data_IF_218738466923
#
_entry.id   IF_218738466923
#
_cell.length_a   1.000
_cell.length_b   1.000
_cell.length_c   1.000
_cell.angle_alpha   90.00
_cell.angle_beta   90.00
_cell.angle_gamma   90.00
#
_symmetry.space_group_name_H-M   'P 1'
#
loop_
_entity.id
_entity.type
_entity.pdbx_description
1 polymer ?
#
# COMPACT_ATOMS: atom_id res chain seq x y z
N UNK A 1 3.17 10.48 8.69
CA UNK A 1 2.66 8.71 9.43
C UNK A 1 2.69 8.99 10.88
N UNK A 2 3.99 8.85 11.03
CA UNK A 2 4.44 8.05 12.15
C UNK A 2 4.41 10.09 13.13
N UNK A 3 4.54 10.66 13.08
CA UNK A 3 3.83 12.18 13.98
C UNK A 3 2.35 11.66 14.00
N UNK A 4 1.64 12.08 13.03
CA UNK A 4 -0.13 11.82 12.95
C UNK A 4 -0.39 9.85 13.91
N UNK A 5 0.11 9.53 13.72
CA UNK A 5 -0.02 8.19 14.19
C UNK A 5 -0.05 8.19 16.06
N UNK A 6 1.53 9.44 16.59
CA UNK A 6 1.56 9.16 18.06
C UNK A 6 0.42 10.57 18.46
N UNK A 7 -0.07 11.51 17.81
CA UNK A 7 -0.52 12.63 18.12
C UNK A 7 -2.06 11.75 18.35
N UNK A 8 -3.18 10.66 17.49
CA UNK A 8 -3.70 9.73 16.88
C UNK A 8 -3.60 9.20 18.55
N UNK A 9 -2.70 8.07 18.34
CA UNK A 9 -2.49 7.14 19.82
C UNK A 9 -2.55 7.44 21.28
N UNK A 10 -1.86 8.98 21.49
CA UNK A 10 -1.95 9.41 22.18
C UNK A 10 -3.03 10.48 22.73
N UNK A 11 -3.96 10.47 22.07
CA UNK A 11 -5.22 11.33 22.68
C UNK A 11 -6.22 10.24 22.47
N UNK A 12 -6.52 9.30 21.79
CA UNK A 12 -7.24 8.44 21.36
C UNK A 12 -8.55 8.86 20.28
N UNK A 13 -8.25 10.02 19.86
CA UNK A 13 -8.96 10.78 19.16
C UNK A 13 -8.95 11.39 17.60
N UNK A 14 -9.19 11.04 16.70
CA UNK A 14 -8.91 11.32 15.52
C UNK A 14 -8.97 13.15 15.42
N UNK A 15 -9.78 13.62 16.15
CA UNK A 15 -10.17 14.94 15.33
C UNK A 15 -9.01 15.89 16.37
N UNK A 16 -8.30 15.27 17.08
CA UNK A 16 -6.59 16.35 17.63
C UNK A 16 -5.52 15.34 16.69
N UNK A 17 -5.93 15.01 15.76
CA UNK A 17 -4.82 14.95 14.52
C UNK A 17 -4.72 16.50 13.68
N UNK A 18 -3.81 16.58 13.63
CA UNK A 18 -2.74 18.38 12.64
C UNK A 18 -3.86 18.01 11.49
N UNK A 19 -4.03 19.44 11.30
CA UNK A 19 -5.39 19.22 10.39
C UNK A 19 -6.71 18.93 10.14
N UNK A 20 -6.97 18.37 10.91
CA UNK A 20 -8.45 17.67 11.37
C UNK A 20 -9.38 18.43 11.41
N UNK A 21 -9.18 19.79 12.09
CA UNK A 21 -9.49 21.09 12.25
C UNK A 21 -10.25 21.92 10.72
N UNK A 22 -9.53 21.79 9.96
CA UNK A 22 -8.91 22.53 8.99
C UNK A 22 -9.52 22.01 7.76
N UNK A 23 -9.26 20.87 6.97
CA UNK A 23 -9.10 20.50 6.26
C UNK A 23 -9.93 18.80 6.41
N UNK A 24 -10.23 18.18 5.23
CA UNK A 24 -11.04 17.34 5.65
C UNK A 24 -10.45 15.78 5.62
N UNK A 25 -8.97 16.02 4.89
CA UNK A 25 -7.89 15.08 5.16
C UNK A 25 -6.73 15.95 6.25
N UNK A 26 -6.77 14.93 7.25
CA UNK A 26 -5.66 14.52 8.48
C UNK A 26 -4.10 14.76 7.67
N UNK A 27 -3.12 14.82 8.78
CA UNK A 27 -1.88 15.25 8.06
C UNK A 27 -1.41 13.45 7.64
N UNK A 28 -2.06 12.43 8.71
CA UNK A 28 -1.90 11.14 8.27
C UNK A 28 -2.33 10.59 6.78
N UNK A 29 -3.74 11.47 6.66
CA UNK A 29 -3.79 10.88 5.54
C UNK A 29 -3.95 11.69 4.11
N UNK A 30 -2.90 12.92 4.01
CA UNK A 30 -2.17 13.00 3.17
C UNK A 30 -0.50 12.42 2.88
N UNK A 31 -0.42 12.08 4.28
CA UNK A 31 0.77 11.19 3.90
C UNK A 31 0.98 9.73 3.48
N UNK A 32 -0.19 9.33 3.79
CA UNK A 32 -1.08 7.99 2.58
C UNK A 32 -1.63 8.73 1.23
N UNK A 33 -1.78 9.84 0.95
CA UNK A 33 -2.04 10.35 -0.43
C UNK A 33 -0.59 10.40 -0.75
N UNK A 34 0.27 10.75 -0.43
CA UNK A 34 1.75 11.21 -1.30
C UNK A 34 2.16 10.14 -1.20
N UNK A 35 2.06 8.77 -0.59
CA UNK A 35 2.63 7.32 -0.74
C UNK A 35 2.01 6.34 -2.08
N UNK A 36 0.77 6.63 -2.44
CA UNK A 36 0.00 6.53 -3.13
C UNK A 36 0.59 7.35 -4.66
N UNK A 37 0.70 8.02 -4.59
CA UNK A 37 1.26 9.25 -5.94
C UNK A 37 2.82 8.65 -5.88
N UNK A 38 3.44 8.55 -5.62
CA UNK A 38 4.78 8.43 -5.56
C UNK A 38 5.09 6.78 -5.57
N UNK A 39 4.21 5.81 -5.55
CA UNK A 39 3.96 4.28 -5.58
C UNK A 39 3.52 4.34 -7.26
N UNK A 40 2.74 5.04 -7.61
CA UNK A 40 2.09 5.42 -9.16
C UNK A 40 3.10 5.51 -10.14
N UNK A 41 4.05 6.96 -9.53
CA UNK A 41 5.02 7.26 -9.87
C UNK A 41 6.00 6.14 -10.60
N UNK A 42 6.55 6.12 -9.18
CA UNK A 42 7.71 4.93 -9.63
C UNK A 42 7.56 3.86 -10.19
N UNK A 43 6.35 2.73 -9.67
CA UNK A 43 5.85 2.06 -10.02
C UNK A 43 5.39 2.01 -11.65
N UNK A 44 5.18 2.88 -12.51
CA UNK A 44 4.33 3.04 -13.73
C UNK A 44 6.50 2.68 -14.55
N UNK A 45 7.32 3.55 -13.88
CA UNK A 45 8.64 3.83 -14.74
C UNK A 45 9.12 2.12 -14.31
N UNK A 46 8.86 1.48 -13.24
CA UNK A 46 9.74 -0.30 -12.57
C UNK A 46 8.53 -0.98 -13.89
N UNK A 47 7.09 -0.94 -14.31
CA UNK A 47 6.53 -1.49 -14.94
C UNK A 47 7.29 -1.75 -16.64
N UNK A 48 7.12 0.22 -17.10
CA UNK A 48 7.72 0.39 -18.21
C UNK A 48 9.38 -0.41 -18.78
N UNK A 49 10.08 -0.82 -17.20
CA UNK A 49 11.47 -0.98 -17.48
C UNK A 49 11.37 -2.98 -17.61
N UNK A 50 10.55 -3.53 -17.41
CA UNK A 50 10.36 -4.86 -16.90
C UNK A 50 10.30 -5.23 -17.97
N UNK A 51 11.04 -6.30 -18.64
CA UNK A 51 10.86 -7.22 -19.45
C UNK A 51 9.58 -8.47 -19.82
N UNK A 52 8.88 -8.30 -18.52
CA UNK A 52 7.90 -8.98 -18.11
C UNK A 52 6.85 -8.43 -17.06
N UNK A 53 5.79 -9.26 -17.30
CA UNK A 53 4.26 -8.65 -15.88
C UNK A 53 4.56 -9.55 -15.23
N UNK A 54 5.49 -11.01 -15.65
CA UNK A 54 5.87 -11.73 -14.24
C UNK A 54 7.33 -11.32 -13.43
N UNK A 55 8.08 -10.60 -13.95
CA UNK A 55 8.74 -9.93 -13.52
C UNK A 55 8.60 -8.72 -12.67
N UNK A 56 8.02 -7.80 -13.14
CA UNK A 56 7.13 -6.94 -12.42
C UNK A 56 6.43 -7.42 -11.20
N UNK A 57 5.48 -8.05 -11.52
CA UNK A 57 4.69 -8.62 -9.93
C UNK A 57 5.33 -9.12 -9.28
N UNK A 58 6.46 -10.15 -9.73
CA UNK A 58 7.61 -10.41 -8.61
C UNK A 58 8.26 -9.31 -7.79
N UNK A 59 8.74 -8.85 -8.54
CA UNK A 59 9.07 -7.19 -8.10
C UNK A 59 8.34 -6.70 -6.73
N UNK A 60 7.14 -6.41 -7.26
CA UNK A 60 5.74 -5.89 -6.00
C UNK A 60 5.97 -7.12 -4.73
N UNK A 61 5.64 -8.02 -5.24
CA UNK A 61 5.57 -9.21 -4.02
C UNK A 61 6.61 -9.34 -3.39
N UNK A 62 7.47 -9.22 -3.93
CA UNK A 62 9.05 -9.03 -3.10
C UNK A 62 9.38 -8.00 -2.30
N UNK A 63 8.76 -6.84 -2.76
CA UNK A 63 8.66 -5.80 -1.57
C UNK A 63 7.73 -5.65 -0.55
N UNK A 64 6.73 -5.96 -0.77
CA UNK A 64 5.41 -5.91 0.54
C UNK A 64 5.75 -7.44 1.11
N UNK A 65 5.70 -8.35 0.96
CA UNK A 65 5.46 -9.67 1.38
C UNK A 65 7.01 -10.04 2.54
N UNK A 66 7.97 -10.15 2.20
CA UNK A 66 8.86 -10.79 3.32
C UNK A 66 8.88 -9.64 4.82
N UNK A 67 9.06 -7.88 3.93
CA UNK A 67 8.84 -7.68 5.48
C UNK A 67 7.81 -7.28 6.23
N UNK A 68 6.39 -7.74 5.75
CA UNK A 68 5.42 -7.85 6.39
C UNK A 68 5.25 -9.14 7.29
N UNK A 69 5.96 -10.51 6.13
CA UNK A 69 6.25 -11.23 7.37
C UNK A 69 6.99 -11.39 8.61
N UNK A 70 7.86 -10.67 8.27
CA UNK A 70 9.06 -10.07 9.26
C UNK A 70 8.20 -9.43 10.17
N UNK A 71 7.50 -9.01 9.95
CA UNK A 71 6.75 -7.83 10.69
C UNK A 71 5.72 -8.60 11.99
N UNK A 72 4.49 -8.94 11.05
CA UNK A 72 3.66 -10.02 11.72
C UNK A 72 4.58 -10.78 12.90
N UNK A 73 5.62 -11.36 12.31
CA UNK A 73 6.41 -12.54 13.62
C UNK A 73 6.76 -11.80 14.77
N UNK A 74 7.34 -10.58 14.21
CA UNK A 74 8.03 -10.02 15.69
C UNK A 74 6.94 -9.27 16.66
N UNK A 75 5.43 -9.08 16.01
CA UNK A 75 4.68 -8.77 16.80
C UNK A 75 3.81 -9.98 17.16
N UNK A 76 3.94 -10.79 16.76
CA UNK A 76 3.09 -12.41 17.77
C UNK A 76 4.82 -12.71 18.71
N UNK A 77 5.86 -12.06 18.65
CA UNK A 77 7.03 -12.26 19.95
C UNK A 77 6.80 -11.40 20.79
N UNK A 78 6.70 -9.68 20.29
CA UNK A 78 6.60 -9.02 20.96
C UNK A 78 4.72 -9.14 21.92
N UNK A 79 4.03 -9.37 21.22
CA UNK A 79 2.91 -9.84 22.06
C UNK A 79 2.91 -10.42 22.61
N UNK A 80 3.77 -12.07 22.90
CA UNK A 80 3.47 -13.29 23.83
C UNK A 80 4.99 -12.65 25.38
N UNK A 81 5.42 -11.26 24.57
CA UNK A 81 6.20 -10.57 25.93
C UNK A 81 5.76 -9.55 26.97
N UNK A 82 4.60 -8.99 26.13
CA UNK A 82 3.67 -7.83 26.56
C UNK A 82 2.41 -8.31 27.27
N UNK A 83 2.13 -9.60 26.80
CA UNK A 83 0.88 -9.95 27.31
C UNK A 83 0.31 -9.52 27.97
N UNK A 84 -0.90 -9.77 28.86
CA UNK A 84 -1.14 -10.13 30.04
C UNK A 84 -2.02 -11.88 30.42
N UNK A 85 -1.59 -12.46 29.42
CA UNK A 85 -2.25 -13.99 29.13
C UNK A 85 -1.21 -14.68 29.93
N UNK A 86 -1.30 -15.61 30.02
CA UNK A 86 -0.30 -16.97 30.36
C UNK A 86 0.13 -17.55 28.82
N UNK A 87 1.81 -17.59 28.28
CA UNK A 87 2.34 -18.00 27.15
C UNK A 87 1.16 -19.40 26.99
N UNK A 88 0.81 -20.20 27.74
CA UNK A 88 -0.53 -21.19 26.92
C UNK A 88 -1.25 -20.99 26.51
N UNK A 89 -2.14 -19.81 27.12
CA UNK A 89 -3.20 -19.51 26.67
C UNK A 89 -3.14 -18.54 25.26
N UNK A 90 -1.68 -17.62 25.54
CA UNK A 90 -1.93 -16.72 24.43
C UNK A 90 -1.33 -17.42 23.30
N UNK A 91 -0.48 -18.84 23.01
CA UNK A 91 0.43 -19.56 21.83
C UNK A 91 -1.28 -20.39 21.42
N UNK A 92 -2.78 -20.72 22.13
CA UNK A 92 -3.64 -21.74 22.17
C UNK A 92 -4.73 -20.45 21.54
N UNK A 93 -4.79 -19.48 21.65
CA UNK A 93 -5.99 -18.30 21.23
C UNK A 93 -5.68 -18.38 19.59
N UNK A 94 -7.12 -18.61 18.76
CA UNK A 94 -7.21 -18.55 17.60
C UNK A 94 -6.63 -17.07 16.95
N UNK A 95 -7.27 -16.27 17.93
CA UNK A 95 -6.59 -14.89 17.41
C UNK A 95 -5.22 -14.85 17.22
N UNK A 96 -3.79 -15.57 17.29
CA UNK A 96 -2.56 -15.11 17.41
C UNK A 96 -2.27 -15.69 15.59
N UNK A 97 -3.38 -17.04 15.48
CA UNK A 97 -3.16 -18.04 14.18
C UNK A 97 -3.70 -16.59 12.65
N UNK A 98 -4.93 -16.28 13.38
CA UNK A 98 -5.32 -15.30 12.41
C UNK A 98 -5.17 -13.98 12.40
N UNK A 99 -4.14 -13.47 13.14
CA UNK A 99 -3.57 -12.13 13.08
C UNK A 99 -2.16 -12.58 12.21
N UNK A 100 -1.39 -13.48 12.48
CA UNK A 100 -0.54 -13.99 10.96
C UNK A 100 -1.21 -13.79 9.69
N UNK A 101 -2.23 -14.69 9.63
CA UNK A 101 -2.72 -15.10 8.37
C UNK A 101 -3.32 -13.48 7.69
N UNK A 102 -4.22 -13.02 8.40
CA UNK A 102 -4.51 -12.15 8.07
C UNK A 102 -3.60 -10.77 7.32
N UNK A 103 -2.82 -10.52 8.26
CA UNK A 103 -1.21 -10.00 7.69
C UNK A 103 -0.79 -10.15 6.19
N UNK A 104 -0.58 -11.86 6.49
CA UNK A 104 -0.25 -12.09 5.00
C UNK A 104 -1.11 -12.07 3.86
N UNK A 105 -2.64 -12.44 3.83
CA UNK A 105 -3.41 -12.10 3.21
C UNK A 105 -4.03 -10.66 2.60
N UNK A 106 -3.30 -9.69 3.86
CA UNK A 106 -3.52 -8.05 3.57
C UNK A 106 -5.01 -8.11 4.02
N UNK A 107 -5.34 -8.90 5.07
CA UNK A 107 -6.67 -8.68 5.27
C UNK A 107 -6.95 -7.68 6.20
N UNK A 108 -8.05 -8.14 7.68
CA UNK A 108 -8.01 -6.80 8.55
C UNK A 108 -6.63 -6.50 9.22
N UNK A 109 -6.16 -5.14 8.94
CA UNK A 109 -5.61 -4.56 10.00
C UNK A 109 -5.93 -4.74 11.80
N UNK A 110 -7.44 -4.70 11.91
CA UNK A 110 -8.49 -4.69 13.59
C UNK A 110 -8.22 -6.18 14.26
N UNK A 111 -7.42 -6.55 13.55
CA UNK A 111 -6.71 -8.06 14.39
C UNK A 111 -6.15 -7.73 15.65
N UNK A 112 -6.51 -8.46 16.90
CA UNK A 112 -5.63 -7.87 17.83
C UNK A 112 -4.89 -9.31 18.64
N UNK A 113 -3.78 -9.05 19.44
CA UNK A 113 -3.46 -10.59 20.05
C UNK A 113 -4.03 -10.34 21.43
N UNK A 114 -4.19 -11.62 21.82
CA UNK A 114 -4.88 -12.02 23.06
C UNK A 114 -3.75 -11.09 24.16
N UNK A 115 -4.83 -10.28 25.32
CA UNK A 115 -4.19 -9.49 26.14
C UNK A 115 -2.99 -8.28 26.39
N UNK A 116 -3.43 -7.65 24.67
CA UNK A 116 -1.62 -7.42 24.27
C UNK A 116 -2.65 -6.01 24.04
N UNK A 117 -2.67 -4.68 24.32
CA UNK A 117 -3.04 -3.53 24.23
C UNK A 117 -3.62 -3.17 24.59
N UNK A 118 -4.63 -3.92 25.81
CA UNK A 118 -5.99 -3.42 25.77
C UNK A 118 -6.21 -2.20 27.03
N UNK A 119 -5.09 -1.56 27.47
CA UNK A 119 -5.29 -0.05 28.16
C UNK A 119 -4.57 0.68 27.25
N UNK A 120 -4.23 0.46 26.39
CA UNK A 120 -3.86 1.84 25.61
C UNK A 120 -5.43 2.45 25.53
N UNK A 121 -5.05 4.40 24.53
CA UNK A 121 -6.28 4.63 24.37
C UNK A 121 -6.71 4.02 22.95
N UNK A 122 -5.67 3.25 22.48
CA UNK A 122 -6.52 2.35 21.03
C UNK A 122 -6.21 1.11 21.39
N UNK A 123 -7.23 0.78 21.97
CA UNK A 123 -6.99 -0.69 22.55
C UNK A 123 -6.99 -1.49 21.41
N UNK A 124 -6.12 -3.03 21.89
CA UNK A 124 -6.30 -4.11 20.65
C UNK A 124 -6.12 -3.97 19.60
N UNK A 125 -5.50 -2.91 18.89
CA UNK A 125 -4.92 -2.53 17.53
C UNK A 125 -3.69 -3.15 17.60
N UNK A 126 -3.53 -3.94 16.95
CA UNK A 126 -1.52 -4.38 16.91
C UNK A 126 -0.89 -3.53 16.00
N UNK A 127 -1.63 -3.55 14.49
CA UNK A 127 -1.23 -2.76 13.06
C UNK A 127 -2.26 -2.10 12.08
N UNK A 128 -2.25 -0.96 13.10
CA UNK A 128 -3.18 -0.37 11.82
C UNK A 128 -2.76 0.66 10.52
N UNK A 129 -1.36 0.65 10.43
CA UNK A 129 -0.38 1.12 9.19
C UNK A 129 -1.03 0.32 7.88
N UNK A 130 -0.93 -1.57 7.67
CA UNK A 130 -1.11 -2.15 6.92
C UNK A 130 -2.37 -1.96 6.57
N UNK A 131 -3.80 -1.35 6.76
CA UNK A 131 -4.63 -1.48 6.15
C UNK A 131 -5.00 -0.76 4.49
N UNK A 132 -3.93 -0.35 4.11
CA UNK A 132 -3.89 0.16 2.79
C UNK A 132 -3.29 -0.04 2.21
N UNK A 133 -2.09 -1.81 2.65
CA UNK A 133 -1.91 -2.83 1.75
C UNK A 133 -2.34 -3.56 0.57
N UNK A 134 -3.80 -3.69 0.79
CA UNK A 134 -4.63 -4.47 0.36
C UNK A 134 -5.00 -3.49 -0.87
N UNK A 135 -5.59 -1.94 -1.12
CA UNK A 135 -5.55 -0.88 -2.01
C UNK A 135 -3.86 -0.63 -2.96
N UNK A 136 -2.98 -0.70 -2.59
CA UNK A 136 -1.48 -1.04 -3.27
C UNK A 136 -1.60 -2.22 -4.01
N UNK A 137 -1.63 -3.19 -3.25
CA UNK A 137 -1.45 -4.38 -4.33
C UNK A 137 -2.55 -4.49 -5.10
N UNK A 138 -3.37 -4.21 -4.67
CA UNK A 138 -4.90 -3.58 -6.39
C UNK A 138 -4.36 -3.14 -7.26
N UNK A 139 -4.11 -1.73 -6.56
CA UNK A 139 -3.56 -1.16 -7.77
C UNK A 139 -2.16 -1.55 -8.41
N UNK A 140 -1.32 -2.41 -8.21
CA UNK A 140 -0.38 -3.02 -9.29
C UNK A 140 -0.83 -3.68 -9.62
N UNK A 141 -1.54 -4.62 -9.48
CA UNK A 141 -2.53 -5.54 -10.24
C UNK A 141 -3.33 -4.97 -11.49
N UNK A 142 -4.14 -3.81 -11.13
CA UNK A 142 -4.63 -3.32 -12.25
C UNK A 142 -3.96 -2.84 -12.86
N UNK A 143 -2.79 -1.78 -12.90
CA UNK A 143 -1.82 -1.44 -13.60
C UNK A 143 -1.00 -2.31 -14.35
N UNK A 144 -0.33 -3.54 -14.09
CA UNK A 144 0.03 -4.72 -14.55
C UNK A 144 -1.10 -5.48 -15.78
N UNK A 145 -2.68 -5.44 -15.26
CA UNK A 145 -3.53 -5.48 -16.20
C UNK A 145 -3.57 -4.30 -16.83
N UNK A 146 -3.32 -3.16 -17.00
CA UNK A 146 -3.45 -2.25 -17.93
C UNK A 146 -2.11 -1.85 -18.86
N UNK A 147 -1.31 -2.53 -18.40
CA UNK A 147 0.06 -2.68 -19.07
C UNK A 147 -0.06 -3.91 -20.13
N UNK A 148 -0.80 -5.09 -19.53
CA UNK A 148 -1.18 -6.30 -20.71
C UNK A 148 -1.75 -5.65 -21.70
N UNK A 149 -2.90 -5.68 -21.23
CA UNK A 149 -3.61 -4.51 -22.63
C UNK A 149 -2.90 -3.97 -23.57
N UNK A 150 -1.68 -3.52 -23.48
CA UNK A 150 -1.25 -2.02 -24.20
C UNK A 150 -1.93 -0.88 -24.04
N UNK A 151 -2.71 -0.60 -22.83
CA UNK A 151 -2.97 0.87 -22.49
C UNK A 151 -2.16 2.02 -22.32
N UNK A 152 -1.35 1.37 -21.80
CA UNK A 152 -0.02 2.61 -21.20
C UNK A 152 0.96 3.48 -22.13
N UNK A 153 0.23 3.95 -22.99
CA UNK A 153 0.35 4.83 -24.59
C UNK A 153 -0.17 5.83 -24.07
N UNK A 154 0.60 7.06 -24.24
CA UNK A 154 -0.51 8.55 -23.80
C UNK A 154 -1.53 8.89 -23.87
N UNK A 155 -2.29 8.40 -25.07
CA UNK A 155 -3.33 8.55 -25.96
C UNK A 155 -4.34 8.11 -25.40
N UNK A 156 -4.07 6.49 -25.21
CA UNK A 156 -5.60 5.59 -24.54
C UNK A 156 -5.27 5.60 -23.41
N UNK A 157 -4.01 5.78 -22.66
CA UNK A 157 -4.05 6.21 -21.43
C UNK A 157 -4.30 7.23 -20.62
N UNK A 158 -4.57 8.08 -21.61
CA UNK A 158 -5.37 9.52 -21.43
C UNK A 158 -7.20 8.98 -20.84
N UNK A 159 -7.77 8.81 -21.74
CA UNK A 159 -9.08 8.04 -21.87
C UNK A 159 -9.14 7.36 -20.36
N UNK A 160 -8.17 6.66 -20.56
CA UNK A 160 -8.47 5.50 -19.18
C UNK A 160 -8.63 6.39 -18.22
N UNK A 161 -7.55 7.44 -17.71
CA UNK A 161 -7.83 8.49 -16.72
C UNK A 161 -8.59 9.29 -16.80
N UNK A 162 -9.16 9.81 -17.46
CA UNK A 162 -10.74 10.60 -17.69
C UNK A 162 -11.55 10.08 -17.35
N UNK A 163 -12.09 8.99 -17.56
CA UNK A 163 -13.02 7.99 -17.51
C UNK A 163 -12.74 7.62 -15.90
N UNK A 164 -11.88 7.02 -15.30
CA UNK A 164 -11.62 6.45 -14.15
C UNK A 164 -11.59 7.64 -13.06
N UNK A 165 -10.73 8.57 -13.41
CA UNK A 165 -11.36 9.66 -12.20
C UNK A 165 -12.30 10.38 -12.32
N UNK A 166 -13.58 10.86 -13.69
CA UNK A 166 -14.89 10.94 -13.61
C UNK A 166 -15.45 9.91 -12.32
N UNK A 167 -15.19 8.75 -12.61
CA UNK A 167 -15.95 7.91 -11.60
C UNK A 167 -15.65 7.87 -10.47
N UNK A 168 -14.14 7.72 -9.99
CA UNK A 168 -13.42 7.72 -8.36
C UNK A 168 -14.12 9.18 -7.97
N UNK A 169 -13.73 10.35 -8.88
CA UNK A 169 -14.26 11.40 -8.33
C UNK A 169 -15.73 11.90 -7.75
N UNK A 170 -16.48 10.96 -9.09
CA UNK A 170 -17.68 11.10 -8.44
C UNK A 170 -18.20 10.17 -7.29
N UNK A 171 -17.43 9.22 -7.36
CA UNK A 171 -17.91 8.38 -5.21
C UNK A 171 -17.69 9.69 -4.62
N UNK A 172 -16.59 10.53 -4.41
CA UNK A 172 -16.05 11.23 -3.49
C UNK A 172 -17.01 12.03 -3.60
N UNK A 173 -17.35 12.77 -4.50
CA UNK A 173 -18.31 13.57 -4.51
C UNK A 173 -19.47 13.47 -4.05
N UNK A 174 -20.16 12.56 -4.21
CA UNK A 174 -21.68 11.76 -4.13
C UNK A 174 -21.68 11.56 -2.19
N UNK A 175 -20.30 11.02 -1.39
CA UNK A 175 -20.18 10.79 -0.64
C UNK A 175 -20.07 11.68 0.37
N UNK A 176 -19.86 12.76 0.04
CA UNK A 176 -19.52 14.35 0.85
C UNK A 176 -20.84 14.07 1.85
N UNK A 177 -19.81 14.43 3.14
CA UNK A 177 -20.29 14.64 4.88
C UNK A 177 -21.22 13.17 5.16
N UNK A 178 -20.91 12.19 4.79
CA UNK A 178 -21.29 10.53 4.69
C UNK A 178 -19.98 9.96 5.17
N UNK A 179 -20.14 8.83 6.23
CA UNK A 179 -19.16 8.14 7.00
C UNK A 179 -17.93 7.14 5.97
N UNK A 180 -16.90 6.87 5.69
CA UNK A 180 -15.74 7.09 4.79
C UNK A 180 -16.20 6.04 4.21
N UNK A 181 -16.62 4.86 2.93
CA UNK A 181 -16.68 3.59 2.86
C UNK A 181 -15.30 3.19 2.67
N UNK A 182 -15.11 1.91 2.34
CA UNK A 182 -14.07 1.04 1.92
C UNK A 182 -14.12 1.43 0.30
N UNK A 183 -15.25 1.75 -0.47
CA UNK A 183 -15.33 2.10 -1.65
C UNK A 183 -14.53 3.38 -1.68
N UNK A 184 -14.74 4.54 -0.98
CA UNK A 184 -14.43 5.88 -1.17
C UNK A 184 -12.72 5.70 -0.58
N UNK A 185 -12.31 5.32 -0.05
CA UNK A 185 -10.83 4.32 0.31
C UNK A 185 -10.34 4.39 -1.27
N UNK A 186 -11.23 3.31 -1.89
CA UNK A 186 -10.30 2.83 -3.14
C UNK A 186 -10.73 3.88 -3.86
N UNK A 187 -11.19 4.67 -3.92
CA UNK A 187 -11.48 5.78 -5.30
C UNK A 187 -10.49 6.59 -4.72
N UNK A 188 -10.33 7.13 -3.12
CA UNK A 188 -9.27 7.82 -3.21
C UNK A 188 -7.82 7.64 -3.56
N UNK A 189 -7.30 6.22 -3.47
CA UNK A 189 -6.40 5.80 -2.87
C UNK A 189 -6.21 5.15 -4.86
N UNK A 190 -6.76 5.25 -5.21
CA UNK A 190 -7.17 5.00 -7.06
C UNK A 190 -6.42 6.53 -7.94
N UNK A 191 -7.42 7.10 -7.45
CA UNK A 191 -7.14 8.84 -7.90
C UNK A 191 -5.66 9.39 -7.57
N UNK A 192 -4.87 9.05 -6.61
CA UNK A 192 -3.51 9.05 -6.29
C UNK A 192 -2.25 8.70 -7.00
N UNK A 193 -2.74 7.14 -6.97
CA UNK A 193 -1.79 6.02 -7.42
C UNK A 193 -1.83 6.41 -9.04
N UNK A 194 -3.39 6.89 -9.75
CA UNK A 194 -3.58 6.75 -11.20
C UNK A 194 -2.78 8.45 -11.39
N UNK A 195 -2.77 9.20 -10.71
CA UNK A 195 -2.42 10.66 -10.82
C UNK A 195 -1.14 10.51 -10.52
N UNK A 196 -0.30 9.85 -10.43
CA UNK A 196 1.54 9.34 -10.33
C UNK A 196 1.87 8.76 -11.55
N UNK A 197 0.87 7.75 -11.93
CA UNK A 197 1.14 6.99 -13.00
C UNK A 197 0.75 8.16 -14.36
N UNK A 198 0.00 8.80 -14.02
CA UNK A 198 -0.05 10.24 -14.76
C UNK A 198 1.03 11.32 -15.13
N UNK A 199 1.62 11.02 -14.06
CA UNK A 199 3.15 12.07 -13.86
C UNK A 199 3.96 11.18 -14.72
N UNK A 200 3.90 9.62 -14.62
CA UNK A 200 4.92 9.48 -15.68
C UNK A 200 4.47 9.23 -16.92
N UNK A 201 3.70 8.92 -17.73
CA UNK A 201 2.98 8.91 -18.53
C UNK A 201 3.40 9.61 -19.51
N UNK A 202 3.02 11.08 -18.62
CA UNK A 202 2.81 12.24 -19.57
C UNK A 202 4.16 13.43 -18.98
N UNK A 203 5.39 12.78 -18.33
CA UNK A 203 6.10 13.56 -18.23
C UNK A 203 6.75 14.79 -18.93
N UNK A 204 6.54 14.35 -19.97
CA UNK A 204 7.26 15.19 -21.16
C UNK A 204 6.18 16.34 -21.49
N UNK A 205 5.02 16.41 -20.73
CA UNK A 205 4.11 17.19 -21.36
C UNK A 205 3.76 18.39 -19.76
N UNK A 206 3.85 17.88 -18.83
CA UNK A 206 3.32 18.36 -17.39
C UNK A 206 4.85 19.28 -17.25
N UNK A 207 4.75 20.94 -17.30
CA UNK A 207 5.40 21.56 -16.45
C UNK A 207 5.58 21.42 -15.09
N UNK A 208 5.99 21.17 -14.42
CA UNK A 208 6.32 21.23 -12.74
C UNK A 208 7.28 22.59 -12.26
N UNK A 209 6.16 23.72 -11.46
CA UNK A 209 6.64 24.94 -11.51
C UNK A 209 6.12 25.02 -9.91
N UNK A 210 6.76 26.25 -9.05
CA UNK A 210 6.01 26.75 -7.49
C UNK A 210 5.18 27.51 -8.28
N UNK A 211 4.76 28.01 -9.74
CA UNK A 211 3.76 28.95 -9.73
C UNK A 211 2.29 27.77 -9.73
N UNK A 212 2.55 26.73 -10.67
CA UNK A 212 1.61 25.86 -10.30
C UNK A 212 1.45 25.22 -9.25
N UNK A 213 2.40 25.18 -8.38
CA UNK A 213 2.46 24.63 -6.68
C UNK A 213 1.43 25.59 -6.37
N UNK A 214 1.66 26.82 -6.07
CA UNK A 214 0.67 27.89 -5.80
C UNK A 214 -0.61 27.78 -6.35
N UNK A 215 -0.43 27.68 -7.86
CA UNK A 215 -2.20 27.86 -8.22
C UNK A 215 -3.06 26.76 -7.66
N UNK A 216 -2.59 25.75 -7.46
CA UNK A 216 -3.08 24.50 -7.30
C UNK A 216 -3.49 24.20 -5.63
N UNK A 217 -2.49 24.62 -4.78
CA UNK A 217 -2.82 25.37 -3.55
C UNK A 217 -4.10 26.45 -3.48
N UNK A 218 -4.08 27.56 -4.15
CA UNK A 218 -5.01 28.34 -4.07
C UNK A 218 -6.42 27.94 -4.30
N UNK A 219 -6.61 27.17 -5.21
CA UNK A 219 -7.41 26.76 -5.72
C UNK A 219 -8.03 25.36 -4.72
N UNK A 220 -7.22 24.64 -3.99
CA UNK A 220 -7.93 23.81 -2.82
C UNK A 220 -8.03 24.66 -1.85
N UNK A 221 -7.69 25.99 -1.30
CA UNK A 221 -8.14 26.67 -0.25
C UNK A 221 -9.64 27.63 -0.81
N UNK A 222 -9.85 27.65 -1.64
CA UNK A 222 -11.39 27.75 -2.20
C UNK A 222 -12.38 26.36 -2.39
N UNK A 223 -11.94 25.68 -1.66
CA UNK A 223 -12.56 24.16 -2.34
C UNK A 223 -13.04 24.14 -0.84
N UNK A 224 -12.67 24.33 0.30
CA UNK A 224 -12.07 23.87 1.75
C UNK A 224 -13.85 23.73 2.11
N UNK A 225 -14.23 22.73 2.74
CA UNK A 225 -15.93 22.81 3.26
C UNK A 225 -16.73 22.27 2.43
N UNK A 226 -16.07 21.91 1.07
CA UNK A 226 -17.19 21.96 -0.31
C UNK A 226 -17.05 20.29 -0.60
N UNK A 227 -17.43 20.07 -1.22
CA UNK A 227 -17.52 18.80 -2.55
C UNK A 227 -16.48 17.99 -3.21
N UNK A 228 -15.89 19.29 -3.40
CA UNK A 228 -14.42 19.44 -4.31
C UNK A 228 -13.57 19.26 -3.38
N UNK A 229 -13.28 19.76 -1.87
CA UNK A 229 -12.28 19.78 -1.24
C UNK A 229 -11.28 18.13 -1.25
N UNK A 230 -12.32 17.41 -1.38
CA UNK A 230 -11.34 15.74 -1.29
C UNK A 230 -10.56 15.69 -2.93
N UNK A 231 -10.97 15.83 -3.61
CA UNK A 231 -10.66 15.96 -4.85
C UNK A 231 -9.17 17.04 -5.24
N UNK A 232 -9.60 17.99 -4.77
CA UNK A 232 -8.96 18.93 -5.19
C UNK A 232 -7.99 18.74 -4.47
N UNK A 233 -7.74 18.66 -3.12
CA UNK A 233 -6.79 17.60 -2.22
C UNK A 233 -5.68 17.49 -2.31
N UNK A 234 -6.24 16.27 -3.16
CA UNK A 234 -5.62 15.17 -3.59
C UNK A 234 -4.73 15.11 -5.28
N UNK A 235 -5.14 16.02 -5.94
CA UNK A 235 -4.34 16.77 -7.03
C UNK A 235 -3.18 17.75 -6.42
N UNK A 236 -3.71 18.77 -5.42
CA UNK A 236 -2.54 19.82 -5.15
C UNK A 236 -1.30 19.21 -4.18
N UNK A 237 -1.76 17.66 -3.19
CA UNK A 237 -0.99 17.08 -2.73
C UNK A 237 -0.15 16.40 -3.25
N UNK A 238 -0.71 15.67 -5.07
CA UNK A 238 0.13 15.30 -5.90
C UNK A 238 1.06 16.04 -6.22
N UNK A 239 0.50 16.85 -7.44
CA UNK A 239 1.42 17.84 -7.80
C UNK A 239 2.42 18.81 -7.05
N UNK A 240 2.19 18.74 -5.70
CA UNK A 240 3.21 19.56 -4.68
C UNK A 240 4.49 18.32 -4.37
N UNK A 241 3.88 17.23 -4.42
CA UNK A 241 4.89 16.09 -4.00
C UNK A 241 5.99 16.46 -4.54
N UNK A 242 5.24 15.83 -6.27
CA UNK A 242 6.12 15.03 -7.48
C UNK A 242 7.13 16.73 -8.23
N UNK A 243 6.47 17.54 -7.39
CA UNK A 243 7.19 18.94 -8.08
C UNK A 243 8.67 18.81 -7.16
N UNK A 244 8.25 18.83 -5.65
CA UNK A 244 9.44 19.04 -4.78
C UNK A 244 10.52 17.92 -4.95
N UNK A 245 9.90 16.72 -5.52
CA UNK A 245 10.85 15.38 -5.82
C UNK A 245 11.68 15.93 -6.64
N UNK A 246 11.51 16.72 -7.64
CA UNK A 246 12.88 17.42 -8.62
C UNK A 246 13.65 19.00 -8.38
N UNK A 247 13.13 19.40 -7.12
CA UNK A 247 14.13 19.91 -6.90
C UNK A 247 15.57 19.41 -6.34
N UNK A 248 16.73 19.83 -6.42
CA UNK A 248 18.27 19.32 -6.20
C UNK A 248 18.00 18.96 -4.88
N UNK A 249 18.28 17.90 -4.86
CA UNK A 249 18.76 17.52 -2.83
C UNK A 249 20.12 17.09 -2.60
N UNK A 250 21.10 17.41 -3.15
CA UNK A 250 22.32 17.09 -3.35
C UNK A 250 23.04 15.95 -3.03
N UNK A 251 23.59 15.94 -1.76
CA UNK A 251 24.23 14.67 -1.23
C UNK A 251 23.29 13.44 -0.41
N UNK A 252 22.39 13.93 -0.02
CA UNK A 252 20.46 13.38 0.46
C UNK A 252 20.46 12.33 -0.96
N UNK A 253 20.67 12.22 -2.08
CA UNK A 253 20.29 11.55 -3.18
C UNK A 253 20.88 10.37 -3.21
N UNK A 254 22.17 10.21 -2.62
CA UNK A 254 23.18 9.28 -2.75
C UNK A 254 23.26 8.63 -1.91
N UNK A 255 22.22 8.84 -0.69
CA UNK A 255 22.24 7.93 0.78
C UNK A 255 20.41 7.32 0.43
N UNK A 256 19.54 8.00 -0.32
CA UNK A 256 18.33 7.36 -0.42
C UNK A 256 17.91 6.60 -1.32
N UNK A 257 19.48 6.46 -2.60
CA UNK A 257 19.25 5.49 -3.38
C UNK A 257 19.78 4.35 -3.08
N UNK A 258 20.70 4.64 -1.64
CA UNK A 258 20.99 3.19 -1.27
C UNK A 258 20.49 2.39 -0.30
N UNK A 259 19.44 3.13 0.36
CA UNK A 259 18.76 2.19 1.76
C UNK A 259 17.44 3.30 1.48
N UNK A 260 16.34 2.55 1.73
CA UNK A 260 15.31 2.64 1.77
C UNK A 260 14.69 2.29 2.62
N UNK A 261 14.39 2.90 4.07
CA UNK A 261 13.26 2.36 5.21
C UNK A 261 11.87 2.74 4.84
N UNK A 262 11.33 3.59 4.15
CA UNK A 262 9.93 4.03 3.89
C UNK A 262 9.14 2.58 4.63
N UNK A 263 9.18 1.65 3.76
CA UNK A 263 8.30 0.64 4.14
C UNK A 263 8.45 0.34 5.45
N UNK A 264 9.79 0.19 5.95
CA UNK A 264 9.98 -0.49 7.46
C UNK A 264 9.25 0.00 8.02
N UNK A 265 9.64 1.72 8.14
CA UNK A 265 8.83 3.02 9.36
C UNK A 265 7.53 2.82 9.24
N UNK A 266 7.11 2.17 7.73
CA UNK A 266 6.21 2.26 7.77
C UNK A 266 4.99 1.55 8.52
N UNK A 267 5.43 0.34 8.49
CA UNK A 267 5.31 -0.96 8.81
C UNK A 267 5.23 -1.01 10.16
N UNK A 268 6.28 -0.56 10.65
CA UNK A 268 6.88 -0.95 12.37
C UNK A 268 6.40 0.75 13.06
N UNK A 269 6.37 2.05 12.62
CA UNK A 269 5.84 2.65 13.05
C UNK A 269 4.74 2.87 14.32
N UNK A 270 3.18 2.34 13.93
CA UNK A 270 2.14 1.93 14.69
C UNK A 270 2.64 0.69 15.50
N UNK A 271 3.02 -0.29 15.52
CA UNK A 271 3.32 -0.93 16.48
C UNK A 271 4.49 -0.41 17.94
N UNK A 272 5.50 0.46 17.30
CA UNK A 272 6.26 0.75 17.94
C UNK A 272 5.53 1.79 19.11
N UNK A 273 4.56 2.74 19.06
CA UNK A 273 4.15 3.86 19.18
C UNK A 273 3.45 3.35 20.16
N UNK A 274 2.72 2.02 19.62
CA UNK A 274 1.82 1.02 20.67
C UNK A 274 2.07 0.79 22.00
N UNK A 275 3.16 0.26 21.67
CA UNK A 275 4.40 -0.74 23.23
C UNK A 275 5.41 0.73 23.83
N UNK A 276 4.86 1.99 23.01
CA UNK A 276 6.13 2.90 23.89
C UNK A 276 4.87 3.59 25.22
N UNK A 277 3.40 3.83 24.36
CA UNK A 277 2.03 4.05 24.99
C UNK A 277 2.08 2.83 26.38
N UNK A 278 2.18 1.75 25.98
CA UNK A 278 2.13 0.45 27.19
C UNK A 278 2.69 0.33 28.30
N UNK A 279 4.34 1.07 27.50
CA UNK A 279 5.55 1.06 29.23
C UNK A 279 5.54 2.33 29.74
N UNK A 280 5.03 3.57 29.25
CA UNK A 280 4.90 4.76 29.71
C UNK A 280 3.97 5.66 29.17
N UNK A 281 2.52 5.23 29.61
CA UNK A 281 1.69 5.66 30.01
C UNK A 281 1.23 7.41 29.89
N UNK A 282 2.10 7.98 30.75
CA UNK A 282 2.43 9.68 30.63
C UNK A 282 3.20 10.34 30.00
N UNK A 283 3.99 9.63 28.62
CA UNK A 283 4.69 9.89 27.97
C UNK A 283 4.19 11.54 27.29
N UNK A 284 5.33 12.31 26.51
CA UNK A 284 4.56 13.60 26.10
C UNK A 284 4.19 12.81 24.50
N UNK A 285 2.90 13.59 23.67
CA UNK A 285 3.30 13.57 22.50
C UNK A 285 4.30 13.57 21.61
N UNK A 286 5.07 14.47 22.13
CA UNK A 286 6.62 14.93 21.08
C UNK A 286 7.72 13.76 21.14
N UNK A 287 7.66 13.77 22.71
CA UNK A 287 8.99 12.54 23.16
C UNK A 287 8.78 11.37 22.74
N UNK A 288 6.97 10.85 22.26
CA UNK A 288 6.37 9.69 21.64
C UNK A 288 6.65 10.02 20.30
N UNK A 289 6.52 10.83 19.78
CA UNK A 289 7.03 11.36 18.21
C UNK A 289 8.49 10.57 17.94
N UNK A 290 9.70 11.84 18.89
CA UNK A 290 10.63 11.32 18.59
C UNK A 290 11.31 10.00 18.78
N UNK A 291 10.70 9.63 19.51
CA UNK A 291 11.04 7.89 20.07
C UNK A 291 10.19 6.88 19.42
N UNK A 292 9.21 6.83 18.92
CA UNK A 292 8.81 6.03 17.73
C UNK A 292 9.68 6.07 16.49
N UNK A 293 9.86 7.55 16.01
CA UNK A 293 10.52 7.76 14.91
C UNK A 293 12.26 7.26 14.82
N UNK A 294 13.05 7.44 15.82
CA UNK A 294 14.08 6.93 16.34
C UNK A 294 13.93 5.12 16.00
N UNK A 295 13.28 4.37 16.69
CA UNK A 295 13.15 2.98 17.05
C UNK A 295 12.48 2.38 15.89
N UNK A 296 11.33 3.23 15.22
CA UNK A 296 11.09 2.73 13.87
C UNK A 296 12.07 2.87 12.93
N UNK A 297 12.95 3.47 12.61
CA UNK A 297 14.27 3.14 11.99
C UNK A 297 15.43 2.90 12.40
N UNK A 298 15.34 2.47 13.76
CA UNK A 298 16.45 1.23 13.97
C UNK A 298 15.69 0.06 13.68
N UNK A 299 14.63 -0.43 13.92
CA UNK A 299 14.07 -1.73 12.88
C UNK A 299 14.20 -1.59 11.98
N UNK A 300 13.87 -0.51 11.02
CA UNK A 300 13.71 -0.72 9.56
C UNK A 300 14.85 -1.08 8.87
N UNK A 301 16.28 -0.20 9.49
CA UNK A 301 17.64 -0.39 8.64
C UNK A 301 17.78 -1.87 9.12
N UNK A 302 17.36 -2.89 10.19
CA UNK A 302 17.86 -4.37 9.83
C UNK A 302 17.17 -4.70 9.14
N UNK A 303 15.48 -4.92 9.49
CA UNK A 303 14.89 -5.17 8.17
C UNK A 303 14.70 -5.18 6.85
N UNK A 304 15.24 -3.67 6.52
CA UNK A 304 15.99 -3.51 5.05
C UNK A 304 17.19 -4.13 4.80
N UNK A 305 18.13 -4.26 5.23
CA UNK A 305 19.40 -5.12 4.85
C UNK A 305 19.13 -6.41 5.04
N UNK A 306 18.71 -7.18 5.77
CA UNK A 306 18.54 -8.45 6.26
C UNK A 306 17.29 -9.19 5.22
N UNK A 307 16.60 -8.63 4.76
CA UNK A 307 15.54 -9.07 4.20
C UNK A 307 14.59 -8.44 2.97
N UNK A 308 14.49 -7.32 2.78
CA UNK A 308 13.78 -6.31 1.85
C UNK A 308 14.73 -6.32 0.76
N UNK A 309 16.02 -6.20 1.05
CA UNK A 309 17.44 -5.96 -0.21
C UNK A 309 17.86 -7.25 -0.62
N UNK A 310 17.61 -8.18 0.21
CA UNK A 310 18.21 -9.77 -0.10
C UNK A 310 16.92 -10.23 -1.14
N UNK A 311 15.56 -9.72 -0.59
CA UNK A 311 14.42 -10.56 -1.41
C UNK A 311 14.09 -9.99 -2.85
N UNK A 312 14.87 -8.80 -2.96
CA UNK A 312 14.40 -7.68 -4.08
C UNK A 312 15.87 -8.13 -5.03
N UNK A 313 16.73 -8.70 -4.65
CA UNK A 313 17.98 -9.07 -4.85
C UNK A 313 17.60 -10.36 -6.40
N UNK A 314 16.90 -11.58 -5.24
CA UNK A 314 16.46 -12.57 -5.98
C UNK A 314 15.25 -12.45 -7.19
N UNK A 315 14.77 -11.35 -7.43
CA UNK A 315 13.32 -11.13 -7.90
C UNK A 315 13.96 -11.83 -9.71
N UNK A 316 15.26 -11.57 -10.29
CA UNK A 316 15.19 -11.99 -11.54
C UNK A 316 15.24 -13.80 -11.84
N UNK A 317 16.13 -14.28 -10.88
CA UNK A 317 15.84 -15.94 -10.30
C UNK A 317 14.22 -16.48 -9.89
N UNK A 318 13.57 -16.08 -9.40
CA UNK A 318 12.39 -16.24 -9.42
C UNK A 318 11.20 -15.97 -10.47
N UNK A 319 11.28 -14.88 -11.10
CA UNK A 319 10.81 -14.37 -11.95
C UNK A 319 10.88 -15.77 -13.30
N UNK A 320 12.31 -15.94 -13.54
CA UNK A 320 12.90 -16.92 -14.40
C UNK A 320 12.20 -18.45 -14.06
N UNK A 321 12.20 -18.34 -12.91
CA UNK A 321 11.48 -20.01 -12.53
C UNK A 321 10.37 -19.95 -12.64
N UNK A 322 9.48 -18.81 -12.30
CA UNK A 322 7.98 -18.84 -12.33
C UNK A 322 7.49 -18.99 -14.00
N UNK A 323 8.28 -18.31 -14.59
CA UNK A 323 7.99 -18.07 -16.40
C UNK A 323 8.49 -19.55 -16.46
N UNK A 324 9.23 -20.08 -16.81
CA UNK A 324 9.75 -21.85 -17.04
C UNK A 324 8.29 -23.07 -16.60
N UNK A 325 7.82 -22.32 -15.10
CA UNK A 325 6.58 -23.26 -14.99
C UNK A 325 5.64 -22.65 -15.51
N UNK A 326 5.44 -21.05 -16.01
CA UNK A 326 4.14 -21.48 -16.67
C UNK A 326 4.31 -22.18 -18.04
N UNK A 327 5.21 -22.02 -18.73
CA UNK A 327 5.46 -22.32 -20.49
C UNK A 327 5.09 -23.63 -20.14
N UNK A 328 6.22 -24.83 -18.89
CA UNK A 328 5.80 -26.42 -18.91
C UNK A 328 4.35 -26.59 -18.92
N UNK A 329 3.82 -25.43 -18.39
CA UNK A 329 2.35 -26.48 -18.03
C UNK A 329 1.54 -25.66 -19.08
N UNK A 330 1.99 -24.80 -19.31
CA UNK A 330 1.21 -24.12 -21.29
C UNK A 330 0.97 -25.33 -22.47
N UNK A 331 2.29 -25.61 -22.43
CA UNK A 331 3.20 -27.09 -23.49
C UNK A 331 2.54 -28.47 -22.96
N UNK A 332 2.32 -28.42 -21.68
CA UNK A 332 0.92 -29.86 -21.27
C UNK A 332 -0.11 -29.76 -21.29
N UNK A 333 -0.78 -28.27 -21.63
CA UNK A 333 -1.92 -28.18 -21.73
C UNK A 333 -2.36 -28.05 -23.34
N UNK A 334 -1.38 -28.06 -23.92
CA UNK A 334 -1.02 -27.59 -25.74
C UNK A 334 -1.08 -29.45 -25.92
N UNK A 335 -0.04 -30.34 -25.25
CA UNK A 335 0.08 -31.61 -25.68
C UNK A 335 -0.64 -32.62 -25.12
N UNK A 336 -2.29 -32.27 -24.19
CA UNK A 336 -3.38 -33.09 -24.00
C UNK A 336 -3.84 -33.23 -25.38
N UNK A 337 -3.71 -34.35 -26.02
CA UNK A 337 -4.12 -34.75 -27.58
C UNK A 337 -5.75 -34.54 -27.18
N UNK A 338 -6.42 -34.32 -28.84
CA UNK A 338 -7.54 -34.43 -28.80
C UNK A 338 -7.91 -36.51 -28.84
N UNK A 339 -7.33 -36.83 -28.19
CA UNK A 339 -7.44 -38.28 -28.16
C UNK A 339 -8.51 -38.63 -27.39
N UNK A 340 -8.97 -37.82 -26.10
CA UNK A 340 -9.94 -37.86 -25.09
C UNK A 340 -11.35 -37.78 -25.68
N UNK A 341 -11.36 -36.44 -26.44
CA UNK A 341 -13.05 -35.95 -27.46
C UNK A 341 -12.95 -36.85 -28.46
N UNK A 342 -12.12 -37.80 -28.94
CA UNK A 342 -12.24 -38.64 -29.98
C UNK A 342 -13.14 -40.00 -29.65
N UNK A 343 -12.58 -40.64 -28.62
CA UNK A 343 -13.05 -41.65 -27.76
C UNK A 343 -14.65 -41.81 -27.19
N UNK A 344 -14.45 -39.81 -26.53
CA UNK A 344 -16.35 -39.50 -26.64
C UNK A 344 -17.48 -40.02 -27.11
N UNK A 345 -16.92 -39.78 -28.39
CA UNK A 345 -17.73 -39.36 -29.46
C UNK A 345 -18.12 -40.64 -30.02
N UNK A 346 -16.91 -41.94 -30.19
CA UNK A 346 -17.21 -42.94 -30.81
C UNK A 346 -18.15 -44.11 -29.61
N UNK A 347 -17.77 -43.70 -28.55
CA UNK A 347 -19.03 -44.61 -27.95
C UNK A 347 -20.40 -44.13 -27.74
N UNK A 348 -20.66 -42.99 -28.64
CA UNK A 348 -22.37 -42.61 -29.29
C UNK A 348 -22.76 -43.19 -30.40
N UNK A 349 -21.70 -44.01 -30.92
CA UNK A 349 -22.84 -44.63 -32.05
C UNK A 349 -23.83 -45.19 -31.96
N UNK A 350 -25.33 -44.97 -32.50
CA UNK A 350 -26.14 -46.51 -32.25
C UNK A 350 -25.89 -47.70 -32.55
N UNK A 351 -26.70 -48.48 -31.65
CA UNK A 351 -26.56 -49.66 -32.12
C UNK A 351 -28.26 -50.03 -33.16
N UNK A 352 -27.51 -50.01 -34.65
CA UNK A 352 -28.53 -50.30 -35.10
C UNK A 352 -28.29 -52.26 -35.53
N UNK A 353 -29.62 -52.20 -34.19
CA UNK A 353 -29.87 -53.84 -34.77
C UNK A 353 -30.55 -53.90 -36.19
N UNK A 354 -30.24 -55.09 -36.63
CA UNK A 354 -31.21 -55.69 -37.61
C UNK A 354 -32.37 -56.77 -37.18
#
# INVERSE_FOLDING_TARGET
MVISHAVFLHSGHKADEILSSITYFNLGDHAVNVFFVLSGLTVAGSLAKSPSITEFMVARGLRIFPALAACALLLVLVGAIVTTCTPTQFLSDTRVWRYGMSTLLLGSAAIGLPGVFGENPHPSVMNASIWTLKYEAACYVLLAFVGWLGFVTERRFAWLLGLSWTIAGGILFVHFGHDTTPLDQAARFWLCFSLGVGFYVFRRQIVLSVFGVAAVSVLFWFTIGSPLERIVSLFATGYAIVWLGKLPTGHLRGLTNRIDLSYGIYIFGWPITQTLMLVQPSISVWLLTLLSLMLAMAVALPSWLLIERPAMRARKVISISIEARIDRLRQRLKSKPMHEMAQHTRSMQPITDK
#
